data_IF_211087455374
#
_entry.id   IF_211087455374
#
_cell.length_a   1.000
_cell.length_b   1.000
_cell.length_c   1.000
_cell.angle_alpha   90.00
_cell.angle_beta   90.00
_cell.angle_gamma   90.00
#
_symmetry.space_group_name_H-M   'P 1'
#
loop_
_entity.id
_entity.type
_entity.pdbx_description
1 polymer ?
#
# COMPACT_ATOMS: atom_id res chain seq x y z
N UNK A 1 -8.67 -23.07 3.03
CA UNK A 1 -9.84 -22.52 2.95
C UNK A 1 -9.48 -20.50 3.26
N UNK A 2 -10.03 -20.31 4.30
CA UNK A 2 -10.11 -19.06 4.98
C UNK A 2 -9.28 -17.67 3.94
N UNK A 3 -8.06 -18.38 3.77
CA UNK A 3 -6.83 -17.65 3.64
C UNK A 3 -6.51 -17.48 1.71
N UNK A 4 -7.24 -18.55 1.44
CA UNK A 4 -7.15 -18.84 -0.20
C UNK A 4 -8.39 -17.90 -0.51
N UNK A 5 -9.42 -18.07 -0.10
CA UNK A 5 -10.57 -16.72 -0.64
C UNK A 5 -9.97 -15.90 -0.48
N UNK A 6 -9.57 -15.09 0.80
CA UNK A 6 -9.05 -13.95 1.19
C UNK A 6 -7.89 -13.39 -0.11
N UNK A 7 -7.21 -14.21 -0.51
CA UNK A 7 -5.88 -13.94 -0.91
C UNK A 7 -6.50 -13.50 -2.45
N UNK A 8 -7.24 -14.32 -3.08
CA UNK A 8 -8.47 -14.60 -3.74
C UNK A 8 -8.84 -13.01 -4.67
N UNK A 9 -10.04 -12.71 -3.32
CA UNK A 9 -10.70 -11.65 -3.23
C UNK A 9 -9.68 -10.41 -3.49
N UNK A 10 -8.50 -9.97 -2.38
CA UNK A 10 -7.80 -9.15 -2.61
C UNK A 10 -7.35 -8.94 -3.79
N UNK A 11 -7.08 -9.87 -4.47
CA UNK A 11 -6.36 -10.09 -5.89
C UNK A 11 -7.26 -9.48 -6.62
N UNK A 12 -8.66 -9.72 -6.95
CA UNK A 12 -9.44 -9.31 -7.49
C UNK A 12 -9.71 -8.00 -7.63
N UNK A 13 -9.58 -7.48 -6.11
CA UNK A 13 -9.99 -6.11 -5.44
C UNK A 13 -8.80 -5.17 -6.13
N UNK A 14 -7.17 -6.05 -6.03
CA UNK A 14 -6.12 -4.95 -6.33
C UNK A 14 -6.22 -4.87 -8.14
N UNK A 15 -6.68 -5.72 -8.72
CA UNK A 15 -6.83 -5.50 -10.23
C UNK A 15 -7.68 -4.41 -10.62
N UNK A 16 -9.11 -4.75 -10.22
CA UNK A 16 -9.92 -3.17 -10.45
C UNK A 16 -9.98 -2.05 -9.64
N UNK A 17 -8.97 -1.81 -8.69
CA UNK A 17 -7.99 -0.42 -8.19
C UNK A 17 -6.98 -0.31 -9.21
N UNK A 18 -6.39 -0.92 -9.89
CA UNK A 18 -5.47 -0.87 -10.41
C UNK A 18 -6.04 -0.04 -12.12
N UNK A 19 -6.76 -0.58 -12.46
CA UNK A 19 -7.79 -0.54 -13.25
C UNK A 19 -8.43 1.34 -13.14
N UNK A 20 -9.03 1.43 -12.20
CA UNK A 20 -9.85 2.83 -11.61
C UNK A 20 -8.01 4.19 -11.59
N UNK A 21 -7.35 3.33 -10.86
CA UNK A 21 -6.25 4.49 -11.38
C UNK A 21 -5.89 4.61 -12.62
N UNK A 22 -5.52 3.35 -13.52
CA UNK A 22 -5.04 3.54 -14.80
C UNK A 22 -6.06 4.66 -15.99
N UNK A 23 -7.49 4.51 -15.36
CA UNK A 23 -8.32 5.42 -15.92
C UNK A 23 -8.54 6.67 -15.51
N UNK A 24 -8.28 6.82 -14.21
CA UNK A 24 -8.38 8.29 -13.62
C UNK A 24 -7.08 8.94 -14.08
N UNK A 25 -5.90 8.45 -14.36
CA UNK A 25 -4.95 8.91 -15.26
C UNK A 25 -5.20 9.22 -17.03
N UNK A 26 -5.72 8.63 -17.21
CA UNK A 26 -6.36 8.54 -19.05
C UNK A 26 -5.73 7.65 -19.77
N UNK A 27 -5.45 6.27 -19.27
CA UNK A 27 -4.61 5.61 -19.18
C UNK A 27 -5.21 4.50 -19.81
N UNK A 28 -5.07 3.60 -20.84
CA UNK A 28 -5.69 2.33 -20.91
C UNK A 28 -5.55 1.25 -19.52
N UNK A 29 -7.12 0.78 -19.49
CA UNK A 29 -7.21 0.07 -18.04
C UNK A 29 -6.15 -1.18 -18.01
N UNK A 30 -5.52 -1.81 -18.97
CA UNK A 30 -4.88 -2.86 -19.03
C UNK A 30 -3.18 -2.37 -19.25
N UNK A 31 -3.05 -0.97 -18.95
CA UNK A 31 -2.04 -0.20 -19.07
C UNK A 31 -0.57 -1.28 -18.09
N UNK A 32 -1.00 -1.10 -16.99
CA UNK A 32 -0.34 -1.88 -15.87
C UNK A 32 0.19 -3.45 -15.91
N UNK A 33 -0.63 -4.03 -16.79
CA UNK A 33 -1.34 -5.55 -16.91
C UNK A 33 0.10 -5.77 -17.94
N UNK A 34 0.17 -4.65 -18.85
CA UNK A 34 1.10 -5.01 -20.69
C UNK A 34 3.06 -4.30 -19.78
N UNK A 35 2.18 -3.32 -19.08
CA UNK A 35 3.81 -3.01 -18.30
C UNK A 35 4.43 -3.68 -17.80
N UNK A 36 4.27 -4.50 -16.90
CA UNK A 36 4.48 -5.52 -16.30
C UNK A 36 4.49 -7.00 -16.46
N UNK A 37 3.61 -7.93 -17.59
CA UNK A 37 3.28 -8.96 -18.20
C UNK A 37 2.26 -9.38 -16.78
N UNK A 38 1.59 -8.97 -15.87
CA UNK A 38 1.32 -9.66 -14.87
C UNK A 38 0.15 -10.65 -15.34
N UNK A 39 0.25 -11.30 -16.80
CA UNK A 39 -0.65 -12.17 -16.99
C UNK A 39 0.01 -13.31 -16.90
N UNK A 40 1.72 -13.15 -17.13
CA UNK A 40 2.71 -14.59 -17.04
C UNK A 40 3.08 -14.42 -15.67
N UNK A 41 3.40 -13.55 -15.17
CA UNK A 41 4.14 -12.96 -13.69
C UNK A 41 3.65 -11.77 -12.73
N UNK A 42 2.61 -12.72 -12.26
CA UNK A 42 2.02 -12.05 -11.41
C UNK A 42 2.23 -12.45 -9.35
N UNK A 43 2.53 -12.02 -8.78
CA UNK A 43 3.22 -12.21 -7.54
C UNK A 43 2.39 -11.39 -6.49
N UNK A 44 1.61 -12.04 -5.35
CA UNK A 44 1.24 -11.77 -4.62
C UNK A 44 1.63 -12.00 -3.08
N UNK A 45 2.29 -11.47 -1.93
CA UNK A 45 2.50 -11.55 -1.07
C UNK A 45 1.63 -11.45 0.22
N UNK A 46 1.17 -12.18 0.91
CA UNK A 46 0.36 -12.42 2.42
C UNK A 46 1.32 -12.18 3.97
N UNK A 47 1.60 -10.70 4.03
CA UNK A 47 2.14 -10.80 5.53
C UNK A 47 1.16 -10.45 6.87
N UNK A 48 1.32 -11.42 7.74
CA UNK A 48 0.48 -11.04 8.71
C UNK A 48 1.56 -10.70 9.98
N UNK A 49 1.16 -9.39 10.24
CA UNK A 49 2.25 -8.89 11.55
C UNK A 49 0.96 -8.89 12.60
N UNK A 50 2.07 -9.56 13.96
CA UNK A 50 1.37 -9.87 14.60
C UNK A 50 2.37 -8.49 16.05
N UNK A 51 1.46 -7.76 16.79
CA UNK A 51 2.49 -6.92 17.62
C UNK A 51 1.47 -7.29 18.84
N UNK A 52 2.18 -7.75 19.68
CA UNK A 52 2.34 -7.89 21.19
C UNK A 52 2.32 -6.76 21.91
N UNK A 53 1.65 -6.36 22.80
CA UNK A 53 1.91 -5.25 24.11
C UNK A 53 3.70 -4.98 24.52
N UNK A 54 3.45 -3.87 24.57
CA UNK A 54 5.10 -3.38 24.79
C UNK A 54 5.32 -2.50 25.98
N UNK A 55 6.01 -2.77 27.09
CA UNK A 55 6.09 -2.46 28.39
C UNK A 55 6.84 -0.65 28.03
N UNK A 56 7.23 -0.36 26.91
CA UNK A 56 8.33 1.14 26.59
C UNK A 56 7.92 1.41 25.12
N UNK A 57 6.61 1.74 24.82
CA UNK A 57 6.63 1.61 23.56
C UNK A 57 6.96 3.32 23.04
N UNK A 58 7.21 4.02 23.57
CA UNK A 58 7.84 5.16 23.02
C UNK A 58 9.35 5.20 23.07
N UNK A 59 10.00 3.87 22.82
CA UNK A 59 11.41 3.44 22.52
C UNK A 59 11.53 2.12 21.62
N UNK A 60 10.22 2.10 21.30
CA UNK A 60 10.07 -0.11 20.50
C UNK A 60 9.59 0.45 19.32
N UNK A 61 9.48 0.49 17.81
CA UNK A 61 8.82 0.38 16.90
C UNK A 61 8.23 -1.38 16.88
N UNK A 62 7.27 -0.94 16.29
CA UNK A 62 6.77 -2.52 15.67
C UNK A 62 7.39 -3.08 14.04
N UNK A 63 7.42 -2.12 13.30
CA UNK A 63 8.03 -2.37 12.23
C UNK A 63 8.91 -1.06 11.54
N UNK A 64 10.19 -0.49 11.41
CA UNK A 64 10.53 0.27 10.88
C UNK A 64 9.94 1.57 10.06
N UNK A 65 10.29 2.24 9.85
CA UNK A 65 9.77 3.36 8.49
C UNK A 65 10.52 2.53 7.19
N UNK A 66 9.53 2.74 6.36
CA UNK A 66 10.29 1.71 4.90
C UNK A 66 8.85 2.19 3.99
N UNK A 67 9.55 2.06 3.30
CA UNK A 67 8.20 2.21 1.45
C UNK A 67 8.00 0.49 1.48
N UNK A 68 6.57 0.31 0.50
CA UNK A 68 6.64 -0.85 0.41
C UNK A 68 6.74 -1.13 -0.96
N UNK A 69 7.33 -2.51 -1.14
CA UNK A 69 7.75 -2.93 -2.45
C UNK A 69 6.58 -3.64 -3.40
N UNK A 70 6.97 -3.05 -4.22
CA UNK A 70 5.61 -3.58 -5.83
C UNK A 70 4.45 -2.39 -6.16
N UNK A 71 3.77 -2.90 -6.51
CA UNK A 71 2.59 -2.06 -7.46
C UNK A 71 1.68 -1.08 -6.07
N UNK A 72 0.84 -2.33 -5.31
CA UNK A 72 -0.29 -1.88 -3.88
C UNK A 72 0.23 -2.57 -2.99
N UNK A 73 -0.26 -1.94 -1.96
CA UNK A 73 -0.48 -3.17 -0.63
C UNK A 73 -2.30 -2.61 -0.06
N UNK A 74 -2.59 -3.23 -0.03
CA UNK A 74 -4.44 -3.67 0.45
C UNK A 74 -3.44 -4.25 2.02
N UNK A 75 -4.15 -3.43 3.08
CA UNK A 75 -4.16 -3.80 4.18
C UNK A 75 -5.47 -3.82 4.94
N UNK A 76 -5.67 -4.64 5.67
CA UNK A 76 -6.33 -5.15 6.43
C UNK A 76 -6.39 -4.65 8.08
N UNK A 77 -6.55 -3.80 8.86
CA UNK A 77 -5.88 -3.67 10.24
C UNK A 77 -7.00 -3.66 11.22
N UNK A 78 -6.38 -3.78 12.66
CA UNK A 78 -7.35 -3.72 13.91
C UNK A 78 -7.78 -2.69 14.09
N UNK A 79 -8.77 -2.20 15.23
CA UNK A 79 -9.50 -1.22 15.75
C UNK A 79 -8.42 -0.53 16.46
N UNK A 80 -7.16 -0.90 16.34
CA UNK A 80 -6.12 -0.42 17.24
C UNK A 80 -5.40 1.08 16.05
N UNK A 81 -5.06 1.99 16.77
CA UNK A 81 -4.10 2.83 15.82
C UNK A 81 -2.40 2.61 15.90
N UNK A 82 -2.30 1.84 15.36
CA UNK A 82 -0.90 1.52 15.16
C UNK A 82 0.00 2.11 13.91
N UNK A 83 -0.09 2.06 12.67
CA UNK A 83 -0.07 2.22 11.50
C UNK A 83 -0.03 3.87 11.65
N UNK A 84 1.17 4.58 11.04
CA UNK A 84 1.39 5.52 10.83
C UNK A 84 1.96 6.11 8.95
N UNK A 85 1.64 7.12 8.52
CA UNK A 85 2.21 7.29 7.42
C UNK A 85 2.93 8.62 7.09
N UNK A 86 4.22 8.80 6.43
CA UNK A 86 4.71 9.83 6.63
C UNK A 86 4.45 10.89 5.47
N UNK A 87 4.14 12.04 5.57
CA UNK A 87 3.48 13.03 4.86
C UNK A 87 3.95 14.37 4.68
N UNK A 88 4.43 14.90 3.80
CA UNK A 88 5.27 16.73 4.10
C UNK A 88 6.33 17.00 5.57
N UNK A 89 7.45 15.45 5.63
CA UNK A 89 7.90 15.24 6.52
C UNK A 89 7.15 14.95 8.10
N UNK A 90 6.18 14.97 7.85
CA UNK A 90 5.51 14.54 9.24
C UNK A 90 4.70 13.10 9.61
N UNK A 91 4.64 12.38 10.75
CA UNK A 91 4.14 11.24 10.67
C UNK A 91 2.70 11.46 10.91
N UNK A 92 1.35 10.91 10.53
CA UNK A 92 0.16 10.80 10.47
C UNK A 92 -0.50 9.58 10.88
N UNK A 93 -0.85 9.04 12.21
CA UNK A 93 -1.67 7.96 12.63
C UNK A 93 -3.38 7.51 11.55
N UNK A 94 -3.01 6.72 11.02
CA UNK A 94 -4.13 6.53 9.99
C UNK A 94 -5.03 5.54 11.25
N UNK A 95 -6.16 6.29 11.25
CA UNK A 95 -7.11 5.35 11.62
C UNK A 95 -8.70 5.29 11.02
N UNK A 96 -8.67 4.01 10.08
CA UNK A 96 -9.66 3.51 8.56
C UNK A 96 -10.94 3.47 9.63
N UNK A 97 -12.11 3.51 8.99
CA UNK A 97 -13.36 3.12 9.66
C UNK A 97 -13.55 1.79 9.43
N UNK A 98 -14.46 1.26 10.55
CA UNK A 98 -14.51 0.02 10.94
C UNK A 98 -14.64 -0.67 9.48
N UNK A 99 -14.10 -1.68 9.25
CA UNK A 99 -14.62 -2.74 8.09
C UNK A 99 -14.01 -2.39 6.67
N UNK A 100 -13.10 -1.01 6.89
CA UNK A 100 -12.56 -0.80 5.60
C UNK A 100 -11.03 -1.74 5.36
N UNK A 101 -10.52 -1.50 4.34
CA UNK A 101 -9.11 -1.84 3.73
C UNK A 101 -8.35 -0.20 3.71
N UNK A 102 -6.96 -0.11 4.18
CA UNK A 102 -6.22 0.56 3.74
C UNK A 102 -5.20 0.66 2.36
N UNK A 103 -5.27 0.89 1.41
CA UNK A 103 -4.43 1.20 0.08
C UNK A 103 -3.65 2.21 0.46
N UNK A 104 -2.17 1.34 -0.37
CA UNK A 104 -1.00 2.46 -0.46
C UNK A 104 -0.24 1.74 -1.96
N UNK A 105 0.43 3.34 -2.32
CA UNK A 105 1.09 2.53 -3.61
C UNK A 105 2.29 2.28 -3.42
N UNK A 106 2.63 1.02 -4.03
CA UNK A 106 4.10 0.28 -3.71
C UNK A 106 5.07 1.46 -4.94
N UNK A 107 6.16 1.05 -4.83
CA UNK A 107 7.83 1.78 -5.80
C UNK A 107 7.73 1.30 -6.82
N UNK A 108 7.69 0.46 -6.83
CA UNK A 108 7.19 -0.26 -8.57
C UNK A 108 5.84 0.85 -9.36
N UNK A 109 4.53 1.01 -8.60
CA UNK A 109 4.05 1.75 -9.32
C UNK A 109 4.11 3.29 -9.29
N UNK A 110 5.13 3.87 -8.05
CA UNK A 110 5.69 4.73 -8.95
C UNK A 110 6.94 5.35 -9.48
N UNK A 111 7.38 4.33 -10.52
CA UNK A 111 8.75 4.08 -10.92
C UNK A 111 7.55 4.06 -12.35
N UNK A 112 6.51 3.23 -12.86
CA UNK A 112 5.60 3.16 -13.59
C UNK A 112 5.12 4.43 -14.18
N UNK A 113 4.32 5.09 -13.13
CA UNK A 113 4.06 6.07 -13.06
C UNK A 113 5.20 7.39 -13.24
N UNK A 114 5.72 7.38 -13.19
CA UNK A 114 6.82 8.34 -13.06
C UNK A 114 7.60 8.21 -14.78
N UNK A 115 7.98 7.24 -15.18
CA UNK A 115 8.27 6.86 -16.57
C UNK A 115 7.48 7.54 -17.44
N UNK A 116 5.81 6.83 -17.37
CA UNK A 116 4.86 7.88 -18.13
C UNK A 116 4.91 9.45 -17.98
N UNK A 117 4.76 9.92 -16.98
CA UNK A 117 4.22 10.97 -16.38
C UNK A 117 5.38 12.24 -15.96
N UNK A 118 6.92 12.03 -17.01
CA UNK A 118 7.95 12.45 -17.05
C UNK A 118 7.25 14.78 -16.97
N UNK A 119 7.03 15.19 -17.26
CA UNK A 119 6.08 16.34 -17.05
C UNK A 119 5.26 16.75 -16.24
N UNK A 120 4.30 16.08 -15.54
CA UNK A 120 3.36 16.51 -14.42
C UNK A 120 4.13 16.00 -12.81
N UNK A 121 4.98 15.30 -12.66
CA UNK A 121 5.69 14.55 -10.96
C UNK A 121 6.09 15.77 -11.04
N UNK A 122 6.21 17.13 -10.96
CA UNK A 122 6.61 18.54 -9.93
C UNK A 122 5.24 17.93 -9.14
N UNK A 123 4.00 17.93 -9.26
CA UNK A 123 3.02 18.65 -8.74
C UNK A 123 2.21 17.22 -7.80
N UNK A 124 3.02 16.00 -8.24
CA UNK A 124 2.13 14.54 -7.85
C UNK A 124 3.37 14.73 -6.23
N UNK A 125 3.75 15.17 -5.57
CA UNK A 125 4.05 15.02 -3.89
C UNK A 125 4.54 13.67 -4.19
N UNK A 126 6.02 13.20 -3.92
CA UNK A 126 6.56 12.00 -3.96
C UNK A 126 5.56 11.50 -3.13
N UNK A 127 5.17 10.39 -3.72
CA UNK A 127 4.48 9.23 -2.99
C UNK A 127 5.31 8.26 -2.34
N UNK A 128 6.56 8.54 -2.26
CA UNK A 128 6.62 7.61 -0.81
C UNK A 128 6.28 8.11 0.48
N UNK A 129 5.08 7.19 0.54
CA UNK A 129 4.59 7.00 1.70
C UNK A 129 5.60 5.98 2.75
N UNK A 130 5.89 6.36 3.36
CA UNK A 130 6.70 5.86 4.72
C UNK A 130 5.94 5.29 5.29
N UNK A 131 5.85 4.01 5.62
CA UNK A 131 4.76 3.62 6.47
C UNK A 131 5.64 2.87 7.80
N UNK A 132 5.24 3.34 9.34
CA UNK A 132 5.56 2.62 10.23
C UNK A 132 4.76 2.23 10.97
N UNK A 133 5.07 1.16 11.89
CA UNK A 133 3.91 0.90 13.12
C UNK A 133 4.38 0.46 13.99
N UNK A 134 3.37 1.64 15.13
CA UNK A 134 4.10 1.85 16.07
C UNK A 134 3.07 0.87 16.88
N UNK A 135 4.24 -0.04 18.26
CA UNK A 135 3.46 -0.34 19.12
C UNK A 135 2.60 0.08 20.33
N UNK A 136 1.24 0.51 20.10
CA UNK A 136 0.63 1.12 21.17
C UNK A 136 -0.37 0.37 21.82
N UNK A 137 0.20 -0.74 22.75
CA UNK A 137 -0.39 -1.09 23.42
C UNK A 137 0.10 -1.67 25.06
#
# INVERSE_FOLDING_TARGET
ETIQEYCKRVRELANELLKGIMESLGLEESYIQKAMDLETDSHQLLVVNLYPPCPQPEVVMGLPPHSDHGLLTILMQNDHVGLHVRHDGKWIPVNPPPGSFVVNIGDHMEVILSNHFYLYLHSIYSLNVCVCLYIYI
#
